data_IF_691664231391
#
_entry.id   IF_691664231391
#
_cell.length_a   1.000
_cell.length_b   1.000
_cell.length_c   1.000
_cell.angle_alpha   90.00
_cell.angle_beta   90.00
_cell.angle_gamma   90.00
#
_symmetry.space_group_name_H-M   'P 1'
#
loop_
_entity.id
_entity.type
_entity.pdbx_description
1 polymer ?
#
# COMPACT_ATOMS: atom_id res chain seq x y z
N UNK A 1 0.73 17.71 4.41
CA UNK A 1 0.49 16.41 3.77
C UNK A 1 1.27 15.22 3.67
N UNK A 2 1.24 14.03 4.51
CA UNK A 2 2.10 12.77 4.06
C UNK A 2 1.70 11.82 2.75
N UNK A 3 2.16 11.35 2.24
CA UNK A 3 2.58 10.41 1.35
C UNK A 3 0.92 9.15 1.86
N UNK A 4 -0.06 9.22 0.87
CA UNK A 4 -0.49 7.89 0.59
C UNK A 4 -0.34 6.60 0.31
N UNK A 5 -0.51 5.71 1.40
CA UNK A 5 0.00 4.32 0.85
C UNK A 5 -1.01 3.25 0.86
N UNK A 6 -1.71 2.79 0.00
CA UNK A 6 -2.49 2.01 -0.45
C UNK A 6 -2.03 0.27 -0.36
N UNK A 7 -2.13 -0.71 0.53
CA UNK A 7 -1.87 -1.80 0.39
C UNK A 7 -2.98 -3.12 0.41
N UNK A 8 -2.93 -4.02 -0.27
CA UNK A 8 -3.96 -5.10 -0.21
C UNK A 8 -3.41 -6.43 0.69
N UNK A 9 -3.98 -6.51 1.62
CA UNK A 9 -3.07 -7.61 2.58
C UNK A 9 -4.14 -9.09 2.54
N UNK A 10 -3.41 -9.85 1.82
CA UNK A 10 -3.77 -11.20 1.68
C UNK A 10 -3.28 -12.46 2.27
N UNK A 11 -4.53 -12.61 3.25
CA UNK A 11 -3.36 -13.49 4.59
C UNK A 11 -2.25 -14.64 4.14
N UNK A 12 -3.00 -14.96 2.80
CA UNK A 12 -1.88 -16.45 2.39
C UNK A 12 -1.15 -16.24 1.01
N UNK A 13 -1.26 -14.91 0.66
CA UNK A 13 -0.59 -14.93 -0.27
C UNK A 13 0.57 -14.03 -0.40
N UNK A 14 0.40 -12.73 0.21
CA UNK A 14 1.36 -11.47 0.55
C UNK A 14 0.67 -10.33 0.70
N UNK A 15 1.29 -8.92 0.89
CA UNK A 15 0.80 -7.77 0.94
C UNK A 15 1.37 -6.79 -0.46
N UNK A 16 0.59 -6.42 -1.52
CA UNK A 16 0.83 -5.51 -2.72
C UNK A 16 0.58 -4.15 -2.05
N UNK A 17 1.71 -3.14 -2.06
CA UNK A 17 1.85 -1.67 -1.69
C UNK A 17 1.86 -1.09 -2.72
N UNK A 18 1.54 0.07 -2.85
CA UNK A 18 1.37 1.31 -3.77
C UNK A 18 1.42 2.27 -3.06
N UNK A 19 2.86 3.04 -3.48
CA UNK A 19 3.27 4.29 -3.30
C UNK A 19 2.92 5.35 -4.58
N UNK A 20 3.12 6.33 -4.22
CA UNK A 20 3.40 8.02 -5.01
C UNK A 20 4.01 7.17 -6.11
N UNK A 21 5.38 6.56 -6.10
CA UNK A 21 6.86 6.85 -7.18
C UNK A 21 6.57 5.38 -7.57
N UNK A 22 5.44 3.64 -7.34
CA UNK A 22 5.77 2.78 -7.81
C UNK A 22 4.63 1.76 -6.38
N UNK A 23 4.92 0.16 -7.05
CA UNK A 23 4.10 -0.63 -6.10
C UNK A 23 5.63 -1.78 -5.72
N UNK A 24 5.46 -2.25 -4.79
CA UNK A 24 6.51 -3.37 -3.95
C UNK A 24 5.28 -4.29 -3.55
N UNK A 25 5.82 -5.31 -3.59
CA UNK A 25 5.25 -7.18 -2.83
C UNK A 25 6.01 -7.26 -1.87
N UNK A 26 5.11 -7.38 -0.55
CA UNK A 26 5.96 -7.80 0.91
C UNK A 26 5.39 -9.40 1.24
N UNK A 27 6.09 -10.58 1.67
CA UNK A 27 5.17 -12.02 2.12
C UNK A 27 4.83 -11.47 3.55
N UNK A 28 4.61 -10.47 4.00
CA UNK A 28 4.34 -10.55 5.51
C UNK A 28 4.27 -9.13 5.97
N UNK A 29 3.11 -8.77 6.70
CA UNK A 29 3.27 -7.42 7.66
C UNK A 29 4.49 -7.07 8.02
N UNK A 30 5.25 -8.00 8.89
CA UNK A 30 6.74 -7.15 9.38
C UNK A 30 7.82 -6.60 8.32
N UNK A 31 8.08 -7.26 6.84
CA UNK A 31 8.35 -6.79 5.85
C UNK A 31 8.21 -5.88 5.10
N UNK A 32 7.19 -5.21 5.18
CA UNK A 32 6.33 -3.80 4.51
C UNK A 32 6.77 -3.06 5.79
N UNK A 33 6.44 -3.17 7.13
CA UNK A 33 6.79 -2.28 8.24
C UNK A 33 8.27 -2.22 8.14
N UNK A 34 9.14 -2.80 8.09
CA UNK A 34 10.44 -2.77 8.07
C UNK A 34 10.79 -1.41 6.56
N UNK A 35 10.25 -2.15 5.27
CA UNK A 35 10.43 -1.18 4.54
C UNK A 35 10.23 0.07 4.96
N UNK A 36 9.07 0.27 5.28
CA UNK A 36 8.37 2.20 5.60
C UNK A 36 9.26 2.43 6.49
N UNK A 37 9.54 2.23 7.54
CA UNK A 37 10.45 2.32 8.69
C UNK A 37 11.98 2.73 7.68
N UNK A 38 12.75 1.53 6.91
CA UNK A 38 14.01 2.04 6.13
C UNK A 38 13.52 3.94 5.16
N UNK A 39 12.31 3.82 4.47
CA UNK A 39 12.03 4.14 3.31
C UNK A 39 11.55 5.67 3.94
N UNK A 40 10.93 5.78 4.94
CA UNK A 40 9.64 7.44 5.59
C UNK A 40 10.21 7.17 6.97
N UNK A 41 11.16 6.65 7.63
CA UNK A 41 11.83 7.20 8.78
C UNK A 41 10.39 7.74 10.01
N UNK A 42 10.96 8.52 9.81
CA UNK A 42 9.85 9.59 10.48
C UNK A 42 9.11 10.50 9.80
N UNK A 43 8.75 10.60 8.80
CA UNK A 43 8.37 11.50 7.79
C UNK A 43 6.72 10.69 7.82
N UNK A 44 5.43 11.84 7.77
CA UNK A 44 4.35 11.66 7.94
C UNK A 44 4.18 10.62 6.54
N UNK A 45 3.40 9.45 6.65
CA UNK A 45 2.61 8.93 5.86
C UNK A 45 1.23 8.43 6.34
N UNK A 46 0.54 7.84 5.56
CA UNK A 46 -0.66 7.12 5.92
C UNK A 46 -1.01 5.92 5.09
N UNK A 47 -1.36 4.95 5.88
CA UNK A 47 -1.66 3.79 5.56
C UNK A 47 -3.08 3.63 5.03
N UNK A 48 -3.30 2.85 3.72
CA UNK A 48 -5.17 2.74 3.72
C UNK A 48 -5.26 1.28 3.36
N UNK A 49 -5.56 0.38 4.23
CA UNK A 49 -6.00 -0.62 3.28
C UNK A 49 -7.20 -0.91 2.32
N UNK A 50 -6.35 -1.77 1.23
CA UNK A 50 -7.78 -1.54 -0.16
C UNK A 50 -8.57 -2.66 0.38
N UNK A 51 -9.57 -2.63 0.30
CA UNK A 51 -10.99 -2.98 0.80
C UNK A 51 -11.94 -2.85 -0.69
N UNK A 52 -13.08 -3.93 -0.70
CA UNK A 52 -13.89 -4.40 -1.54
C UNK A 52 -14.99 -2.61 -1.39
N UNK A 53 -14.77 -2.06 -0.60
CA UNK A 53 -15.84 -0.83 -0.27
C UNK A 53 -14.77 0.36 -0.95
N UNK A 54 -13.99 0.72 -1.20
CA UNK A 54 -12.48 1.25 -1.94
C UNK A 54 -12.13 1.13 -3.08
N UNK A 55 -12.42 0.05 -2.85
CA UNK A 55 -11.55 -0.78 -4.73
C UNK A 55 -11.99 -0.07 -5.53
N UNK A 56 -13.22 -0.01 -5.96
CA UNK A 56 -13.56 1.04 -7.49
C UNK A 56 -13.18 2.11 -7.36
N UNK A 57 -13.21 2.90 -6.21
CA UNK A 57 -12.57 4.33 -5.98
C UNK A 57 -11.42 4.47 -6.29
N UNK A 58 -10.84 3.55 -5.74
CA UNK A 58 -9.53 3.94 -5.76
C UNK A 58 -8.71 3.24 -7.26
N UNK A 59 -9.21 2.81 -8.15
CA UNK A 59 -9.29 2.18 -9.67
C UNK A 59 -9.57 3.22 -10.66
N UNK A 60 -10.80 4.07 -10.24
CA UNK A 60 -10.61 5.36 -10.56
C UNK A 60 -9.82 6.69 -10.08
N UNK A 61 -9.22 6.59 -9.46
CA UNK A 61 -8.28 7.74 -9.08
C UNK A 61 -6.48 6.90 -9.64
N UNK A 62 -6.86 5.75 -10.58
CA UNK A 62 -5.32 5.79 -10.88
C UNK A 62 -4.50 4.45 -10.30
N UNK A 63 -4.92 4.61 -8.61
CA UNK A 63 -3.27 4.19 -7.88
C UNK A 63 -3.47 2.92 -7.83
N UNK A 64 -4.01 1.73 -8.56
CA UNK A 64 -3.84 1.13 -9.19
C UNK A 64 -4.42 -0.04 -10.35
N UNK A 65 -3.81 -0.23 -11.28
CA UNK A 65 -4.39 -0.88 -12.71
C UNK A 65 -5.85 -2.29 -12.49
N UNK A 66 -7.17 -2.41 -12.46
CA UNK A 66 -7.75 -3.46 -12.91
C UNK A 66 -7.38 -3.93 -13.49
N UNK A 67 -6.78 -5.23 -13.95
CA UNK A 67 -6.67 -6.26 -14.96
C UNK A 67 -8.05 -6.31 -15.49
#
# INVERSE_FOLDING_TARGET
>A
MGDSIYFDNEPNVGINAYFPWGHEFFKNRQQMDSFLSIHYGSDPYQLVEITDENYLELVHKGVFHAI
#
